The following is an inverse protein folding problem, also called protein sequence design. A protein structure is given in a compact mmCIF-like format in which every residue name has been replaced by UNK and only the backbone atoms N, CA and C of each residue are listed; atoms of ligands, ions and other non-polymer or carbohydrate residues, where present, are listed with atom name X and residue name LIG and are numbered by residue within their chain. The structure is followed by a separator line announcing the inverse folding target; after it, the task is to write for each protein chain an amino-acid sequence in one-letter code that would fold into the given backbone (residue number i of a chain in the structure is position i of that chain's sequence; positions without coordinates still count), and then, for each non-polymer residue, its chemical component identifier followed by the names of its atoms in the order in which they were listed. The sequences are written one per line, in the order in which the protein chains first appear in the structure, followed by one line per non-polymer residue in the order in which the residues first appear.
data_IF_391953427900
#
_entry.id   IF_391953427900
#
_cell.length_a   1.000
_cell.length_b   1.000
_cell.length_c   1.000
_cell.angle_alpha   90.00
_cell.angle_beta   90.00
_cell.angle_gamma   90.00
#
_symmetry.space_group_name_H-M   'P 1'
#
loop_
_entity.id
_entity.type
_entity.pdbx_description
1 polymer ?
#
# COMPACT_ATOMS: atom_id res chain seq x y z
N UNK A 1 16.43 -7.21 0.91
CA UNK A 1 14.76 -7.81 1.43
C UNK A 1 15.04 -8.88 2.61
N UNK A 2 16.21 -9.18 3.74
CA UNK A 2 15.63 -10.45 4.60
C UNK A 2 15.38 -8.93 5.66
N UNK A 3 16.65 -8.09 5.52
CA UNK A 3 15.94 -7.09 6.89
C UNK A 3 14.70 -6.54 6.55
N UNK A 4 13.88 -5.69 5.38
CA UNK A 4 13.13 -4.99 5.31
C UNK A 4 11.96 -6.23 5.88
N UNK A 5 12.00 -7.46 5.37
CA UNK A 5 10.92 -8.32 5.73
C UNK A 5 10.73 -8.50 7.19
N UNK A 6 12.25 -8.62 7.78
CA UNK A 6 12.05 -8.77 9.56
C UNK A 6 11.57 -7.32 10.07
N UNK A 7 11.69 -6.24 9.58
CA UNK A 7 10.93 -5.17 10.00
C UNK A 7 9.20 -5.26 9.82
N UNK A 8 9.00 -5.67 8.86
CA UNK A 8 7.55 -6.01 8.71
C UNK A 8 7.24 -6.83 9.56
N UNK A 9 7.38 -8.05 9.62
CA UNK A 9 7.30 -8.69 10.60
C UNK A 9 7.11 -8.26 12.39
N UNK A 10 8.09 -7.83 12.72
CA UNK A 10 7.79 -6.74 13.90
C UNK A 10 7.15 -5.83 14.29
N UNK A 11 6.78 -5.75 13.20
CA UNK A 11 5.98 -4.09 13.46
C UNK A 11 4.69 -4.40 14.37
N UNK A 12 4.35 -3.94 15.28
CA UNK A 12 3.42 -3.81 16.09
C UNK A 12 2.42 -3.26 15.75
N UNK A 13 2.31 -2.01 15.44
CA UNK A 13 0.60 -1.29 15.02
C UNK A 13 0.65 -1.24 13.43
N UNK A 14 -0.86 -0.65 12.98
CA UNK A 14 -0.98 -0.59 11.21
C UNK A 14 0.21 0.23 10.47
N UNK A 15 0.13 1.22 11.00
CA UNK A 15 1.14 2.73 10.81
C UNK A 15 2.62 1.68 10.26
N UNK A 16 2.91 1.33 11.68
CA UNK A 16 4.67 0.94 11.14
C UNK A 16 4.31 -0.42 10.20
N UNK A 17 3.57 -1.16 10.64
CA UNK A 17 3.25 -2.23 9.54
C UNK A 17 3.62 -1.70 8.48
N UNK A 18 2.71 -0.51 7.57
CA UNK A 18 2.37 -0.28 6.01
C UNK A 18 3.90 0.35 5.83
N UNK A 19 4.91 1.13 6.51
CA UNK A 19 5.55 2.11 6.23
C UNK A 19 6.83 0.50 6.18
N UNK A 20 6.90 -0.51 6.94
CA UNK A 20 7.88 -1.76 6.69
C UNK A 20 7.82 -2.81 5.34
N UNK A 21 6.21 -2.26 4.81
CA UNK A 21 5.73 -3.40 3.74
C UNK A 21 6.03 -2.42 2.91
N UNK A 22 6.35 -1.11 2.57
CA UNK A 22 6.30 -0.69 1.93
C UNK A 22 7.95 -0.50 1.41
N UNK A 23 9.04 -0.42 2.61
CA UNK A 23 10.33 -0.59 2.51
C UNK A 23 10.68 -2.06 1.36
N UNK A 24 9.88 -2.72 2.02
CA UNK A 24 9.85 -4.40 1.52
C UNK A 24 9.48 -4.45 -0.24
N UNK A 25 8.55 -3.60 -0.23
CA UNK A 25 8.22 -3.66 -2.26
C UNK A 25 9.14 -2.99 -2.95
N UNK A 26 9.57 -2.10 -2.32
CA UNK A 26 11.17 -1.05 -2.42
C UNK A 26 11.95 -2.15 -2.85
N UNK A 27 12.18 -2.80 -1.80
CA UNK A 27 13.80 -4.20 -1.72
C UNK A 27 13.47 -5.03 -2.73
N UNK A 28 12.18 -5.69 -2.83
CA UNK A 28 11.74 -6.54 -4.24
C UNK A 28 11.82 -6.40 -5.39
N UNK A 29 11.23 -4.60 -5.58
CA UNK A 29 11.49 -4.01 -6.78
C UNK A 29 13.15 -4.32 -7.27
N UNK A 30 14.08 -3.65 -6.27
CA UNK A 30 15.30 -3.83 -7.35
C UNK A 30 16.01 -5.25 -6.96
N UNK A 31 15.55 -6.19 -6.31
CA UNK A 31 15.67 -7.46 -6.67
C UNK A 31 15.45 -8.23 -8.02
N UNK A 32 14.32 -7.90 -8.22
CA UNK A 32 13.75 -8.01 -9.50
C UNK A 32 14.40 -7.42 -11.10
N UNK A 33 15.31 -5.78 -10.43
CA UNK A 33 15.92 -5.30 -11.95
C UNK A 33 17.10 -5.89 -11.40
N UNK A 34 17.70 -6.70 -10.07
CA UNK A 34 19.30 -7.64 -10.33
C UNK A 34 19.09 -8.44 -11.23
N UNK A 35 17.72 -8.91 -11.06
CA UNK A 35 17.66 -10.67 -11.68
C UNK A 35 17.17 -10.48 -13.24
N UNK A 36 17.20 -9.61 -13.32
CA UNK A 36 17.00 -9.40 -14.62
C UNK A 36 18.53 -9.47 -15.80
N UNK A 37 19.42 -9.32 -15.01
CA UNK A 37 21.19 -9.53 -15.37
C UNK A 37 21.45 -10.53 -14.97
N UNK A 38 20.26 -11.56 -14.35
CA UNK A 38 21.25 -13.39 -14.26
C UNK A 38 19.62 -14.36 -14.97
N UNK A 39 19.80 -14.41 -16.30
CA UNK A 39 18.96 -15.31 -17.01
C UNK A 39 18.78 -16.83 -16.14
N UNK A 40 19.26 -17.47 -15.55
CA UNK A 40 19.50 -18.56 -15.07
C UNK A 40 18.44 -18.30 -14.11
N UNK A 41 18.86 -17.18 -13.15
CA UNK A 41 18.08 -16.99 -11.83
C UNK A 41 16.85 -16.86 -12.08
N UNK A 42 16.30 -16.18 -13.20
CA UNK A 42 15.02 -15.47 -13.68
C UNK A 42 14.01 -16.78 -14.34
N UNK A 43 14.81 -17.90 -14.97
CA UNK A 43 14.18 -18.98 -15.41
C UNK A 43 14.05 -19.80 -14.36
N UNK A 44 14.45 -19.88 -13.04
CA UNK A 44 14.14 -21.28 -12.02
C UNK A 44 12.93 -20.85 -11.57
N UNK A 45 11.87 -22.22 -11.51
CA UNK A 45 10.96 -22.04 -11.38
C UNK A 45 10.54 -21.57 -9.98
N UNK A 46 11.36 -22.02 -9.02
CA UNK A 46 11.49 -21.68 -7.32
C UNK A 46 11.23 -20.25 -7.49
N UNK A 47 12.02 -18.86 -8.43
CA UNK A 47 12.38 -17.69 -8.16
C UNK A 47 10.66 -17.43 -9.23
N UNK A 48 10.77 -17.37 -10.20
CA UNK A 48 8.81 -17.44 -10.70
C UNK A 48 7.94 -17.84 -9.85
N UNK A 49 8.13 -18.55 -9.29
CA UNK A 49 6.88 -18.97 -8.52
C UNK A 49 6.71 -17.21 -7.51
N UNK A 50 7.91 -17.81 -6.54
CA UNK A 50 8.04 -15.95 -5.56
C UNK A 50 7.54 -14.88 -6.27
N UNK A 51 7.79 -14.77 -7.43
CA UNK A 51 7.33 -13.58 -8.12
C UNK A 51 5.92 -13.27 -8.26
N UNK A 52 5.79 -14.53 -8.56
CA UNK A 52 3.79 -14.23 -8.60
C UNK A 52 3.39 -14.22 -7.42
N UNK A 53 3.54 -15.14 -6.39
CA UNK A 53 3.08 -15.05 -4.74
C UNK A 53 3.53 -13.52 -4.16
N UNK A 54 4.32 -12.70 -4.42
CA UNK A 54 4.57 -11.51 -4.07
C UNK A 54 3.60 -10.54 -4.91
N UNK A 55 3.75 -10.77 -6.44
CA UNK A 55 2.94 -10.12 -6.73
C UNK A 55 1.07 -10.48 -6.23
N UNK A 56 0.70 -11.07 -5.98
CA UNK A 56 -0.15 -11.60 -5.51
C UNK A 56 -0.83 -10.49 -4.39
N UNK A 57 0.47 -10.77 -3.28
CA UNK A 57 0.42 -10.22 -1.48
C UNK A 57 0.42 -8.68 -2.16
N UNK A 58 1.62 -8.24 -2.92
CA UNK A 58 1.01 -6.42 -3.36
C UNK A 58 -0.59 -6.29 -3.81
N UNK A 59 -0.86 -7.23 -4.76
CA UNK A 59 -2.22 -6.99 -5.13
C UNK A 59 -3.29 -6.67 -4.17
N UNK A 60 -3.11 -7.82 -3.00
CA UNK A 60 -4.10 -7.69 -1.81
C UNK A 60 -3.87 -6.75 -0.48
N UNK A 61 -2.45 -6.07 -0.34
CA UNK A 61 -1.89 -5.28 -0.04
C UNK A 61 -2.77 -3.59 0.31
N UNK A 62 -2.35 -3.34 -1.41
CA UNK A 62 -3.33 -2.19 -2.32
C UNK A 62 -4.73 -2.12 -2.64
N UNK A 63 -5.23 -3.60 -2.39
CA UNK A 63 -6.91 -3.72 -2.21
C UNK A 63 -7.22 -3.08 -0.72
N UNK A 64 -6.47 -3.96 0.14
CA UNK A 64 -6.50 -3.34 1.37
C UNK A 64 -6.40 -2.26 1.86
N UNK A 65 -5.90 -1.99 1.45
CA UNK A 65 -5.04 0.02 1.22
C UNK A 65 -6.70 1.12 0.62
N UNK A 66 -7.03 0.46 -0.45
CA UNK A 66 -7.92 1.48 -1.29
C UNK A 66 -9.37 0.87 -0.47
N UNK A 67 -9.40 -0.09 0.06
CA UNK A 67 -10.57 -0.28 0.98
C UNK A 67 -11.26 0.55 2.27
N UNK A 68 -9.97 0.70 3.26
CA UNK A 68 -9.58 1.37 4.10
C UNK A 68 -9.86 2.45 3.77
N UNK A 69 -9.03 3.25 2.82
CA UNK A 69 -9.38 4.45 2.88
C UNK A 69 -10.63 4.61 2.09
N UNK A 70 -11.89 3.84 1.61
CA UNK A 70 -13.26 4.16 1.04
C UNK A 70 -13.64 3.95 2.31
N UNK A 71 -13.15 3.51 3.47
CA UNK A 71 -14.15 3.16 4.56
C UNK A 71 -13.64 4.26 5.73
N UNK A 72 -12.44 5.35 5.48
CA UNK A 72 -12.52 6.09 6.29
C UNK A 72 -12.89 7.82 5.98
N UNK A 73 -13.05 7.68 4.24
CA UNK A 73 -13.57 8.53 3.48
C UNK A 73 -14.98 8.89 3.56
N UNK A 74 -15.79 7.71 3.90
CA UNK A 74 -17.26 8.07 4.05
C UNK A 74 -17.20 7.95 5.69
N UNK A 75 -16.45 7.53 6.43
CA UNK A 75 -16.92 7.92 7.94
C UNK A 75 -16.71 9.70 7.94
N UNK A 76 -15.17 10.21 7.39
CA UNK A 76 -14.92 11.19 7.79
C UNK A 76 -16.14 12.12 6.57
N UNK A 77 -16.61 11.75 6.15
CA UNK A 77 -18.16 12.43 5.19
C UNK A 77 -19.06 12.45 6.11
N UNK A 78 -19.27 11.92 6.70
CA UNK A 78 -20.85 11.66 7.65
C UNK A 78 -20.45 12.40 9.14
N UNK A 79 -18.88 12.38 9.59
CA UNK A 79 -18.55 13.67 10.36
C UNK A 79 -18.65 14.72 10.07
N UNK A 80 -18.26 15.30 8.44
CA UNK A 80 -18.70 16.65 8.45
C UNK A 80 -19.82 17.38 7.68
N UNK A 81 -20.64 16.11 7.41
CA UNK A 81 -22.41 16.36 6.91
C UNK A 81 -23.70 16.34 7.59
N UNK A 82 -24.27 16.91 7.41
CA UNK A 82 -25.53 17.56 8.13
C UNK A 82 -26.39 16.60 7.58
N UNK A 83 -27.20 15.31 8.38
CA UNK A 83 -27.50 15.79 10.25
C UNK A 83 -26.24 14.64 11.19
N UNK A 84 -25.70 14.22 10.18
CA UNK A 84 -24.54 13.06 10.81
C UNK A 84 -23.46 13.66 12.01
N UNK A 85 -23.19 14.74 11.48
CA UNK A 85 -22.26 15.74 12.03
C UNK A 85 -22.44 15.99 13.81
N UNK A 86 -24.07 16.03 13.80
CA UNK A 86 -24.98 16.16 15.04
C UNK A 86 -24.63 15.16 16.42
N UNK A 87 -24.71 13.64 15.70
CA UNK A 87 -24.94 12.34 16.03
C UNK A 87 -22.90 12.20 16.52
N UNK A 88 -22.47 12.69 15.16
CA UNK A 88 -20.57 12.64 15.70
C UNK A 88 -19.99 13.34 16.94
N UNK A 89 -20.84 14.61 17.04
CA UNK A 89 -20.40 15.53 17.92
C UNK A 89 -21.02 14.91 19.33
N UNK A 90 -21.95 14.70 19.19
CA UNK A 90 -23.09 13.55 20.73
C UNK A 90 -22.33 12.73 21.10
N UNK A 91 -21.86 12.32 19.95
CA UNK A 91 -21.64 10.48 20.72
C UNK A 91 -19.66 10.65 20.41
N UNK A 92 -18.67 11.83 20.09
CA UNK A 92 -17.53 11.97 19.82
C UNK A 92 -16.80 11.21 19.07
N UNK A 93 -17.84 10.90 17.96
CA UNK A 93 -17.13 10.33 16.48
C UNK A 93 -16.03 11.23 16.07
N UNK A 94 -14.56 11.07 15.72
CA UNK A 94 -13.85 11.36 15.44
C UNK A 94 -13.17 10.95 14.10
N UNK A 95 -12.92 11.84 13.15
CA UNK A 95 -11.99 11.23 11.56
C UNK A 95 -11.22 10.74 11.96
N UNK A 96 -11.08 10.01 10.70
CA UNK A 96 -9.37 8.99 10.93
C UNK A 96 -8.70 9.40 9.72
N UNK A 97 -7.49 9.24 10.08
CA UNK A 97 -6.42 9.58 8.96
C UNK A 97 -6.37 8.28 7.70
N UNK A 98 -5.90 8.64 6.54
CA UNK A 98 -6.41 7.88 5.38
C UNK A 98 -4.74 7.17 5.32
N UNK A 99 -5.25 6.21 4.95
CA UNK A 99 -3.64 4.87 4.62
C UNK A 99 -2.84 5.51 3.33
N UNK A 100 -1.97 6.82 3.70
CA UNK A 100 -1.81 7.10 2.41
C UNK A 100 -0.15 6.73 2.53
N UNK A 101 0.24 6.29 0.90
CA UNK A 101 2.15 5.98 0.71
C UNK A 101 2.89 7.41 0.99
N UNK A 102 3.88 7.16 1.42
CA UNK A 102 4.65 8.63 2.11
C UNK A 102 4.95 9.44 0.49
N UNK A 103 5.18 8.92 -0.59
CA UNK A 103 5.46 9.50 -1.78
C UNK A 103 4.10 10.24 -2.56
N UNK A 104 4.70 11.26 -2.71
CA UNK A 104 3.38 12.23 -3.45
C UNK A 104 2.94 11.79 -4.86
N UNK A 105 4.27 10.58 -5.02
CA UNK A 105 4.53 10.52 -6.93
C UNK A 105 2.98 9.53 -7.07
N UNK A 106 2.95 8.73 -5.99
CA UNK A 106 2.22 7.80 -6.02
C UNK A 106 0.36 7.83 -6.65
N UNK A 107 0.64 9.60 -6.18
CA UNK A 107 -0.77 9.71 -6.53
C UNK A 107 -0.92 10.25 -7.73
N UNK A 108 0.14 10.27 -8.45
CA UNK A 108 0.12 11.04 -10.10
C UNK A 108 -0.77 10.61 -10.57
N UNK A 109 -1.93 10.75 -11.31
CA UNK A 109 -3.19 10.54 -12.49
C UNK A 109 -2.04 10.72 -13.82
N UNK A 110 -1.60 9.41 -14.36
CA UNK A 110 -0.68 9.79 -15.46
C UNK A 110 -1.26 10.09 -16.44
N UNK A 111 -0.30 11.51 -16.92
CA UNK A 111 -1.07 12.46 -17.64
C UNK A 111 -1.10 11.59 -19.33
N UNK A 112 -1.36 11.52 -19.84
CA UNK A 112 -1.58 10.80 -20.81
C UNK A 112 -2.19 12.08 -21.87
N UNK A 113 -0.62 12.73 -22.29
CA UNK A 113 -0.54 13.58 -23.42
C UNK A 113 -0.99 12.75 -24.50
N UNK A 114 -2.07 12.61 -25.21
CA UNK A 114 -1.59 12.26 -26.79
C UNK A 114 -1.37 13.62 -27.69
N UNK A 115 0.03 13.53 -28.24
CA UNK A 115 0.61 14.69 -28.91
C UNK A 115 0.39 13.81 -30.63
N UNK A 116 -0.33 14.20 -31.25
CA UNK A 116 -0.76 15.88 -31.85
C UNK A 116 -2.10 16.23 -32.33
#
# INVERSE_FOLDING_TARGET
VVRARGAAVAATNPEARAQAEGQLSQALRQLFAVAEAYPELKASANFQSLQGTLTDIENNIQEARRYYNAVVRDLNTMVDTFPSNLIASFFRFVKRTYFEPDRPEDRQVPRVSFGS
#
